data_IF_131432829509
#
_entry.id   IF_131432829509
#
_cell.length_a   1.000
_cell.length_b   1.000
_cell.length_c   1.000
_cell.angle_alpha   90.00
_cell.angle_beta   90.00
_cell.angle_gamma   90.00
#
_symmetry.space_group_name_H-M   'P 1'
#
loop_
_entity.id
_entity.type
_entity.pdbx_description
1 polymer ?
#
# COMPACT_ATOMS: atom_id res chain seq x y z
N UNK A 1 -14.76 1.75 19.19
CA UNK A 1 -13.55 1.27 19.60
C UNK A 1 -12.29 1.46 18.73
N UNK A 2 -12.42 0.41 17.66
CA UNK A 2 -11.66 0.73 16.50
C UNK A 2 -11.73 1.36 15.81
N UNK A 3 -12.24 2.39 15.73
CA UNK A 3 -12.27 3.55 14.98
C UNK A 3 -11.08 4.90 15.27
N UNK A 4 -11.45 4.74 17.02
CA UNK A 4 -10.79 5.74 17.49
C UNK A 4 -9.16 5.10 17.19
N UNK A 5 -9.06 3.90 17.50
CA UNK A 5 -7.95 3.15 17.95
C UNK A 5 -7.09 3.36 16.28
N UNK A 6 -7.78 2.76 15.52
CA UNK A 6 -7.31 3.33 14.26
C UNK A 6 -7.20 4.58 13.83
N UNK A 7 -7.95 5.58 13.82
CA UNK A 7 -7.42 6.85 13.66
C UNK A 7 -6.17 7.73 14.63
N UNK A 8 -5.82 7.13 15.65
CA UNK A 8 -5.22 7.75 16.53
C UNK A 8 -3.41 6.74 15.66
N UNK A 9 -3.95 5.68 15.20
CA UNK A 9 -2.52 4.98 14.63
C UNK A 9 -2.27 5.51 13.78
N UNK A 10 -3.20 5.94 12.70
CA UNK A 10 -2.71 6.69 11.64
C UNK A 10 -2.37 8.45 11.28
N UNK A 11 -2.62 8.69 12.65
CA UNK A 11 -1.92 9.92 12.95
C UNK A 11 -0.64 9.85 13.44
N UNK A 12 -0.35 8.96 14.05
CA UNK A 12 0.84 8.22 14.97
C UNK A 12 1.75 7.68 13.15
N UNK A 13 1.45 7.29 12.52
CA UNK A 13 2.06 6.60 11.46
C UNK A 13 2.75 7.41 11.04
N UNK A 14 2.16 9.36 9.87
CA UNK A 14 2.09 9.83 9.56
C UNK A 14 2.96 10.56 10.75
N UNK A 15 2.77 11.22 11.55
CA UNK A 15 3.66 11.72 12.15
C UNK A 15 5.16 11.33 12.55
N UNK A 16 5.19 9.72 12.80
CA UNK A 16 6.39 9.04 12.72
C UNK A 16 7.07 9.21 11.25
N UNK A 17 6.63 9.41 10.46
CA UNK A 17 7.02 9.34 8.31
C UNK A 17 7.25 11.00 8.79
N UNK A 18 6.69 11.86 8.87
CA UNK A 18 7.16 13.54 9.53
C UNK A 18 8.58 13.76 9.64
N UNK A 19 8.66 13.12 11.48
CA UNK A 19 9.81 12.90 12.22
C UNK A 19 10.78 12.41 11.65
N UNK A 20 10.82 11.18 10.83
CA UNK A 20 12.49 10.46 10.17
C UNK A 20 12.59 11.18 9.08
N UNK A 21 11.39 11.61 8.78
CA UNK A 21 11.61 12.72 7.00
C UNK A 21 13.14 13.94 7.43
N UNK A 22 12.57 14.40 9.01
CA UNK A 22 13.38 15.50 9.56
C UNK A 22 14.60 14.70 10.11
N UNK A 23 14.70 14.30 10.85
CA UNK A 23 15.73 12.94 11.64
C UNK A 23 15.53 11.55 10.79
N UNK A 24 16.64 11.01 9.76
CA UNK A 24 16.49 9.76 9.33
C UNK A 24 16.88 8.78 10.42
N UNK A 25 16.64 8.65 11.17
CA UNK A 25 17.41 7.91 11.86
C UNK A 25 17.49 5.93 11.86
N UNK A 26 18.01 5.27 11.30
CA UNK A 26 17.80 4.28 11.56
C UNK A 26 16.37 3.39 12.37
N UNK A 27 16.22 3.52 13.64
CA UNK A 27 15.68 2.60 14.62
C UNK A 27 13.72 3.78 14.35
N UNK A 28 13.93 5.00 14.02
CA UNK A 28 12.44 5.91 13.79
C UNK A 28 12.22 5.47 12.03
N UNK A 29 12.64 5.08 11.45
CA UNK A 29 12.49 4.90 10.28
C UNK A 29 12.01 3.21 10.14
N UNK A 30 12.64 2.56 10.88
CA UNK A 30 12.10 1.26 11.22
C UNK A 30 10.66 0.87 11.68
N UNK A 31 10.14 1.77 12.81
CA UNK A 31 9.25 2.12 13.04
C UNK A 31 7.97 2.57 12.05
N UNK A 32 8.18 3.62 11.99
CA UNK A 32 7.37 4.12 10.64
C UNK A 32 7.12 3.32 9.42
N UNK A 33 7.56 2.30 9.45
CA UNK A 33 8.02 1.45 8.50
C UNK A 33 6.90 0.34 8.39
N UNK A 34 6.64 0.26 9.86
CA UNK A 34 5.94 -1.09 9.95
C UNK A 34 4.65 -0.43 10.39
N UNK A 35 4.27 1.11 11.01
CA UNK A 35 3.15 1.51 11.42
C UNK A 35 2.05 1.38 10.18
N UNK A 36 1.89 1.39 8.81
CA UNK A 36 1.11 1.36 8.19
C UNK A 36 0.49 0.15 7.92
N UNK A 37 1.41 -1.06 7.95
CA UNK A 37 0.84 -2.09 8.10
C UNK A 37 -0.17 -2.10 9.81
N UNK A 38 -0.17 -1.82 10.25
CA UNK A 38 -0.51 -1.92 12.04
C UNK A 38 -1.76 -1.27 11.61
N UNK A 39 -1.52 -0.26 10.76
CA UNK A 39 -3.03 0.66 10.65
C UNK A 39 -4.16 -0.36 9.92
N UNK A 40 -3.60 -0.62 8.98
CA UNK A 40 -3.80 -1.73 7.69
C UNK A 40 -4.94 -2.72 8.25
N UNK A 41 -4.36 -3.60 9.70
CA UNK A 41 -4.37 -5.29 9.90
C UNK A 41 -5.78 -4.45 11.14
N UNK A 42 -5.99 -2.92 11.52
CA UNK A 42 -7.12 -2.24 12.59
C UNK A 42 -8.13 -2.28 11.36
N UNK A 43 -7.91 -2.24 10.28
CA UNK A 43 -9.13 -1.99 9.12
C UNK A 43 -9.40 -3.34 8.59
N UNK A 44 -8.38 -3.95 8.68
CA UNK A 44 -9.13 -5.57 8.08
C UNK A 44 -9.93 -6.29 9.09
N UNK A 45 -9.00 -5.93 10.49
CA UNK A 45 -10.29 -6.44 11.65
C UNK A 45 -11.52 -5.86 11.67
N UNK A 46 -11.68 -4.05 11.50
CA UNK A 46 -13.16 -4.05 11.14
C UNK A 46 -13.87 -4.91 10.20
N UNK A 47 -13.46 -5.25 9.20
CA UNK A 47 -13.99 -5.59 7.78
C UNK A 47 -14.17 -6.93 8.07
N UNK A 48 -13.43 -8.18 8.69
CA UNK A 48 -13.76 -9.19 9.34
C UNK A 48 -14.48 -9.17 9.80
N UNK A 49 -14.79 -8.76 11.09
CA UNK A 49 -15.83 -8.15 12.14
C UNK A 49 -17.35 -7.72 11.87
N UNK A 50 -17.44 -7.22 10.43
CA UNK A 50 -18.20 -6.25 10.05
C UNK A 50 -19.14 -4.89 10.89
N UNK A 51 -17.75 -4.48 11.47
CA UNK A 51 -17.79 -3.32 12.13
C UNK A 51 -18.40 -1.99 11.39
N UNK A 52 -19.61 -2.10 10.77
CA UNK A 52 -20.68 -0.78 10.76
C UNK A 52 -20.61 0.54 11.53
N UNK A 53 -20.06 0.23 12.66
CA UNK A 53 -19.44 2.04 13.02
C UNK A 53 -18.39 2.56 12.54
N UNK A 54 -17.73 2.15 11.64
CA UNK A 54 -17.34 2.85 10.24
C UNK A 54 -18.14 3.09 9.25
N UNK A 55 -17.68 4.24 9.21
CA UNK A 55 -18.37 4.64 7.48
C UNK A 55 -18.29 3.71 6.24
N UNK A 56 -16.92 3.58 6.24
CA UNK A 56 -15.78 2.76 5.42
C UNK A 56 -16.65 1.37 5.10
N UNK A 57 -17.05 0.13 6.62
CA UNK A 57 -17.51 -0.76 6.32
C UNK A 57 -18.84 -0.76 6.26
N UNK A 58 -19.48 0.37 6.67
CA UNK A 58 -20.88 0.56 6.11
C UNK A 58 -20.70 0.37 4.96
N UNK A 59 -20.40 1.27 3.93
CA UNK A 59 -20.78 1.37 2.65
C UNK A 59 -20.19 0.12 1.67
N UNK A 60 -19.22 -0.15 2.09
CA UNK A 60 -18.65 -1.37 0.98
C UNK A 60 -18.29 -2.43 1.56
N UNK A 61 -18.87 -2.72 2.98
CA UNK A 61 -18.42 -4.20 3.39
C UNK A 61 -19.01 -5.33 2.86
N UNK A 62 -18.71 -6.12 2.72
CA UNK A 62 -19.40 -7.66 2.48
C UNK A 62 -20.06 -8.87 3.28
N UNK A 63 -21.22 -7.87 4.17
CA UNK A 63 -21.75 -8.58 5.43
C UNK A 63 -22.56 -9.32 4.82
N UNK A 64 -22.57 -10.62 5.43
CA UNK A 64 -23.38 -11.87 4.80
C UNK A 64 -22.18 -13.02 4.12
N UNK A 65 -21.17 -12.51 3.82
CA UNK A 65 -20.58 -13.00 2.81
C UNK A 65 -19.30 -13.95 3.34
N UNK A 66 -18.85 -14.45 3.17
CA UNK A 66 -17.48 -16.12 3.60
C UNK A 66 -16.93 -14.81 3.65
N UNK A 67 -15.62 -15.34 4.79
CA UNK A 67 -14.13 -14.28 5.42
C UNK A 67 -13.63 -13.95 3.87
N UNK A 68 -13.20 -14.72 3.61
CA UNK A 68 -12.46 -14.03 2.12
C UNK A 68 -12.54 -12.80 1.26
N UNK A 69 -14.13 -12.51 1.06
CA UNK A 69 -14.96 -10.90 0.61
C UNK A 69 -14.98 -10.68 1.25
N UNK A 70 -15.25 -10.89 2.93
CA UNK A 70 -15.34 -9.57 3.72
C UNK A 70 -13.96 -8.99 4.16
N UNK A 71 -12.72 -10.13 4.08
CA UNK A 71 -11.59 -9.44 3.50
C UNK A 71 -11.31 -8.81 2.65
N UNK A 72 -11.61 -9.36 1.93
CA UNK A 72 -11.24 -8.34 -0.02
C UNK A 72 -11.82 -7.20 0.38
N UNK A 73 -13.33 -6.90 0.94
CA UNK A 73 -13.59 -5.30 0.54
C UNK A 73 -13.22 -4.79 1.61
N UNK A 74 -11.41 -4.61 2.45
CA UNK A 74 -11.01 -3.73 3.40
C UNK A 74 -10.14 -3.09 1.86
N UNK A 75 -10.00 -3.78 0.43
CA UNK A 75 -9.24 -2.92 -0.85
C UNK A 75 -10.02 -2.72 -1.76
N UNK A 76 -11.55 -3.12 -1.80
CA UNK A 76 -12.42 -2.73 -2.76
C UNK A 76 -12.82 -1.67 -2.66
N UNK A 77 -12.22 -0.43 -2.07
CA UNK A 77 -12.68 0.98 -2.01
C UNK A 77 -11.46 1.78 -1.73
N UNK A 78 -11.38 2.61 -2.08
CA UNK A 78 -10.47 3.48 -2.30
C UNK A 78 -9.83 4.16 -0.94
N UNK A 79 -9.65 4.15 0.32
CA UNK A 79 -9.43 4.53 1.13
C UNK A 79 -8.76 3.28 1.91
N UNK A 80 -9.34 1.95 1.70
CA UNK A 80 -8.67 0.85 1.91
C UNK A 80 -7.27 0.09 1.27
N UNK A 81 -7.41 0.68 -0.17
CA UNK A 81 -6.71 0.22 -1.05
C UNK A 81 -4.94 1.05 -0.77
N UNK A 82 -5.70 2.36 -0.88
CA UNK A 82 -4.56 3.64 -0.54
C UNK A 82 -3.66 3.33 0.86
N UNK A 83 -4.58 2.43 1.88
CA UNK A 83 -3.91 2.08 3.15
C UNK A 83 -2.83 0.83 3.05
N UNK A 84 -3.81 -0.12 1.82
CA UNK A 84 -2.85 -1.71 1.62
C UNK A 84 -1.97 -0.73 1.00
N UNK A 85 -1.49 -0.15 0.19
CA UNK A 85 -0.66 0.36 -0.98
C UNK A 85 0.47 1.14 0.16
N UNK A 86 0.46 1.70 1.19
CA UNK A 86 0.93 2.20 1.92
C UNK A 86 1.63 1.22 2.83
N UNK A 87 0.71 0.47 3.42
CA UNK A 87 0.98 -0.45 4.18
C UNK A 87 2.28 -1.66 3.24
N UNK A 88 2.21 -1.93 2.13
CA UNK A 88 3.32 -2.26 1.38
C UNK A 88 4.59 -1.37 1.06
N UNK A 89 4.49 -0.46 0.72
CA UNK A 89 5.63 0.32 0.65
C UNK A 89 6.44 0.17 1.93
N UNK A 90 5.58 -0.03 2.84
CA UNK A 90 6.51 0.42 4.02
C UNK A 90 7.35 -0.93 4.15
N UNK A 91 6.48 -2.09 4.47
CA UNK A 91 6.82 -3.76 4.36
C UNK A 91 8.24 -4.22 3.35
N UNK A 92 7.86 -3.75 1.73
CA UNK A 92 9.20 -3.74 1.05
C UNK A 92 9.99 -2.64 1.74
N UNK A 93 10.16 -1.59 2.28
CA UNK A 93 11.49 -0.63 2.52
C UNK A 93 11.84 -1.25 4.06
N UNK A 94 11.49 -2.20 4.60
CA UNK A 94 11.80 -2.65 5.53
C UNK A 94 12.11 -3.99 5.39
N UNK A 95 11.91 -4.89 4.46
CA UNK A 95 12.57 -5.70 3.97
C UNK A 95 13.94 -5.85 3.28
N UNK A 96 14.07 -4.75 2.36
CA UNK A 96 14.55 -4.48 1.44
C UNK A 96 16.08 -4.07 2.14
N UNK A 97 15.65 -2.91 3.02
CA UNK A 97 16.34 -1.77 3.55
C UNK A 97 17.33 -2.09 4.92
N UNK A 98 16.81 -2.87 5.70
CA UNK A 98 16.82 -3.10 7.49
C UNK A 98 18.13 -3.95 6.94
N UNK A 99 18.44 -4.70 6.45
CA UNK A 99 19.63 -5.66 6.59
C UNK A 99 20.82 -5.54 6.22
N UNK A 100 20.94 -4.40 5.20
CA UNK A 100 22.13 -4.23 4.39
C UNK A 100 23.24 -3.28 5.46
N UNK A 101 24.26 -3.64 4.80
CA UNK A 101 25.77 -2.85 5.28
C UNK A 101 26.24 -1.90 3.24
N UNK A 102 25.06 -0.79 4.09
CA UNK A 102 24.49 0.22 3.35
C UNK A 102 25.57 1.45 3.76
N UNK A 103 26.28 2.19 2.85
CA UNK A 103 26.76 3.74 3.20
C UNK A 103 25.43 4.40 4.25
N UNK A 104 26.56 5.27 4.76
CA UNK A 104 25.82 6.00 6.02
C UNK A 104 24.90 6.98 4.70
N UNK A 105 25.23 7.79 3.54
CA UNK A 105 24.97 8.41 3.32
C UNK A 105 23.73 7.80 2.20
N UNK A 106 23.52 6.51 1.59
CA UNK A 106 22.70 6.09 0.88
C UNK A 106 21.70 5.60 1.81
N UNK A 107 21.73 5.05 3.41
CA UNK A 107 20.74 4.57 3.75
C UNK A 107 19.98 6.16 4.37
N UNK A 108 20.67 7.25 4.26
CA UNK A 108 19.65 8.58 5.40
C UNK A 108 18.90 8.89 4.20
N UNK A 109 19.59 9.29 3.07
CA UNK A 109 18.83 9.34 1.76
C UNK A 109 17.49 8.75 1.46
N UNK A 110 17.79 7.55 1.09
CA UNK A 110 16.97 6.41 1.05
C UNK A 110 16.01 6.23 2.51
N UNK A 111 16.30 6.28 3.40
CA UNK A 111 15.47 6.75 4.73
C UNK A 111 14.21 7.95 4.29
N UNK A 112 14.80 9.42 4.26
CA UNK A 112 14.24 10.09 3.57
C UNK A 112 13.29 10.10 2.75
N UNK A 113 13.62 9.71 1.72
CA UNK A 113 12.60 9.44 0.36
C UNK A 113 11.28 8.45 0.87
N UNK A 114 11.61 7.15 1.54
CA UNK A 114 10.78 6.05 2.08
C UNK A 114 9.69 7.13 2.92
N UNK A 115 10.65 7.70 3.83
CA UNK A 115 9.80 8.31 4.92
C UNK A 115 8.49 9.87 4.50
N UNK A 116 9.34 10.54 3.17
CA UNK A 116 8.42 11.51 2.50
C UNK A 116 7.00 10.50 1.82
N UNK A 117 7.03 9.37 1.48
CA UNK A 117 6.40 8.99 0.91
C UNK A 117 5.17 8.29 1.79
N UNK A 118 5.89 7.88 2.80
CA UNK A 118 5.19 7.88 4.14
C UNK A 118 3.67 9.15 4.52
N UNK A 119 4.58 9.69 4.68
CA UNK A 119 4.51 10.88 5.41
C UNK A 119 2.97 11.57 4.10
N UNK A 120 3.27 11.56 2.73
CA UNK A 120 2.36 11.84 1.97
C UNK A 120 1.23 11.14 1.54
N UNK A 121 1.63 9.60 1.77
CA UNK A 121 0.13 8.79 1.82
C UNK A 121 -0.53 9.06 3.17
N UNK A 122 -0.06 9.34 4.41
CA UNK A 122 -0.55 9.34 5.49
C UNK A 122 -1.42 10.56 5.68
N UNK A 123 -0.87 11.83 4.46
CA UNK A 123 -1.28 12.90 4.68
C UNK A 123 -2.26 12.89 3.85
N UNK A 124 -2.63 12.75 2.53
CA UNK A 124 -3.59 12.67 1.87
C UNK A 124 -4.65 11.44 2.50
N UNK A 125 -4.72 10.33 3.22
CA UNK A 125 -5.76 9.45 4.03
C UNK A 125 -6.02 10.64 5.25
N UNK A 126 -5.57 11.18 5.64
CA UNK A 126 -6.10 12.06 7.01
C UNK A 126 -6.89 12.84 6.58
N UNK A 127 -6.63 13.78 5.60
CA UNK A 127 -7.20 14.68 4.74
C UNK A 127 -8.21 14.81 3.92
N UNK A 128 -8.16 13.78 2.68
CA UNK A 128 -9.35 13.28 1.76
C UNK A 128 -10.61 12.48 2.38
N UNK A 129 -10.40 11.64 3.61
CA UNK A 129 -11.44 10.75 4.22
C UNK A 129 -10.22 9.84 4.98
N UNK A 130 -10.39 9.45 5.97
CA UNK A 130 -9.92 8.66 7.35
C UNK A 130 -10.64 7.23 7.12
N UNK A 131 -10.17 6.63 6.67
CA UNK A 131 -10.54 4.86 6.71
C UNK A 131 -11.40 4.13 8.22
N UNK A 132 -11.09 5.27 8.91
CA UNK A 132 -11.14 4.98 10.14
C UNK A 132 -12.75 6.25 10.24
N UNK A 133 -13.02 7.02 9.72
CA UNK A 133 -14.39 7.81 9.96
C UNK A 133 -15.29 6.96 10.47
N UNK A 134 -16.06 7.49 11.49
CA UNK A 134 -17.21 7.02 11.74
C UNK A 134 -18.49 7.20 11.28
N UNK A 135 -19.29 6.22 11.05
CA UNK A 135 -20.34 6.49 10.82
C UNK A 135 -21.51 7.10 10.73
N UNK A 136 -21.96 8.01 10.45
CA UNK A 136 -22.77 9.05 10.79
C UNK A 136 -24.23 8.48 10.30
N UNK A 137 -24.69 7.06 10.00
CA UNK A 137 -26.04 7.06 9.79
C UNK A 137 -25.78 6.67 7.91
N UNK A 138 -25.38 6.75 6.96
CA UNK A 138 -25.11 5.96 6.04
C UNK A 138 -25.64 5.12 5.59
N UNK A 139 -26.74 4.84 4.62
CA UNK A 139 -26.75 3.47 4.02
C UNK A 139 -26.04 2.65 3.73
N UNK A 140 -26.20 1.42 4.83
CA UNK A 140 -25.23 0.22 4.80
C UNK A 140 -25.70 -0.32 2.95
N UNK A 141 -24.51 -0.48 1.92
CA UNK A 141 -24.94 -0.32 0.68
C UNK A 141 -23.98 -2.03 0.60
N UNK A 142 -23.09 -1.62 0.84
CA UNK A 142 -22.81 -3.40 0.75
C UNK A 142 -21.52 -3.30 -0.21
N UNK A 143 -20.84 -4.40 -0.59
CA UNK A 143 -19.71 -5.06 -1.70
C UNK A 143 -20.35 -4.66 -2.46
N UNK A 144 -20.14 -3.93 -3.64
CA UNK A 144 -20.41 -3.23 -4.90
C UNK A 144 -20.61 -5.32 -5.71
N UNK A 145 -22.01 -5.54 -6.88
CA UNK A 145 -22.10 -6.62 -6.72
C UNK A 145 -21.03 -7.10 -7.35
N UNK A 146 -20.29 -6.46 -8.75
CA UNK A 146 -19.45 -6.23 -10.00
C UNK A 146 -18.01 -6.40 -9.37
N UNK A 147 -17.69 -6.45 -7.99
CA UNK A 147 -16.44 -6.33 -7.02
C UNK A 147 -16.73 -8.30 -6.83
N UNK A 148 -18.14 -8.88 -7.14
CA UNK A 148 -18.10 -10.29 -5.85
C UNK A 148 -17.57 -11.07 -6.90
N UNK A 149 -15.84 -11.12 -6.76
CA UNK A 149 -15.25 -11.79 -8.12
C UNK A 149 -14.31 -12.57 -7.34
N UNK A 150 -13.55 -13.67 -7.80
CA UNK A 150 -12.50 -13.83 -7.27
C UNK A 150 -11.32 -13.14 -7.48
N UNK A 151 -11.62 -12.63 -9.07
CA UNK A 151 -10.28 -11.53 -9.57
C UNK A 151 -10.40 -10.23 -8.05
N UNK A 152 -11.13 -9.93 -7.59
CA UNK A 152 -10.58 -9.04 -5.85
C UNK A 152 -10.07 -9.37 -4.80
N UNK A 153 -10.32 -10.93 -4.46
CA UNK A 153 -9.39 -11.38 -3.85
C UNK A 153 -7.63 -11.32 -4.28
N UNK A 154 -7.26 -11.38 -5.61
CA UNK A 154 -5.87 -11.69 -6.19
C UNK A 154 -5.34 -10.64 -6.29
N UNK A 155 -6.05 -10.04 -7.52
CA UNK A 155 -5.60 -9.19 -8.33
C UNK A 155 -5.23 -7.58 -7.84
N UNK A 156 -5.96 -6.90 -6.72
CA UNK A 156 -5.37 -5.42 -6.37
C UNK A 156 -4.30 -5.85 -5.38
N UNK A 157 -4.17 -6.85 -4.41
CA UNK A 157 -2.80 -6.71 -3.91
C UNK A 157 -1.63 -7.28 -4.27
N UNK A 158 -1.94 -7.93 -5.65
CA UNK A 158 -0.57 -8.03 -6.42
C UNK A 158 -0.62 -6.54 -7.40
N UNK A 159 -1.12 -6.43 -7.56
CA UNK A 159 -1.29 -4.99 -8.40
C UNK A 159 -0.32 -3.53 -7.37
N UNK A 160 -0.95 -3.63 -6.13
CA UNK A 160 0.00 -2.64 -5.30
C UNK A 160 0.93 -3.06 -4.83
N UNK A 161 1.30 -4.61 -4.77
CA UNK A 161 2.94 -4.90 -4.44
C UNK A 161 3.59 -4.30 -5.21
N UNK A 162 3.16 -4.77 -6.56
CA UNK A 162 4.00 -4.42 -7.71
C UNK A 162 4.21 -2.97 -7.67
N UNK A 163 3.29 -1.57 -7.62
CA UNK A 163 3.35 -0.54 -7.05
C UNK A 163 4.78 0.21 -5.85
N UNK A 164 4.18 -0.68 -4.91
CA UNK A 164 5.00 0.03 -3.59
C UNK A 164 6.46 -0.82 -3.88
N UNK A 165 6.83 -1.79 -5.09
CA UNK A 165 8.10 -2.58 -5.41
C UNK A 165 8.76 -1.01 -6.38
N UNK A 166 8.01 -0.77 -6.85
CA UNK A 166 8.25 0.54 -7.85
C UNK A 166 8.44 1.67 -7.09
N UNK A 167 7.61 2.15 -6.16
CA UNK A 167 7.99 3.00 -5.08
C UNK A 167 9.22 2.88 -4.33
N UNK A 168 9.29 1.86 -4.12
CA UNK A 168 11.23 1.03 -3.68
C UNK A 168 12.49 1.63 -4.53
N UNK A 169 11.90 0.79 -5.61
CA UNK A 169 13.07 1.54 -7.02
C UNK A 169 13.45 2.99 -6.75
N UNK A 170 12.34 4.18 -7.07
CA UNK A 170 12.50 5.92 -6.47
C UNK A 170 13.27 5.76 -5.15
N UNK A 171 13.01 5.04 -4.26
CA UNK A 171 14.03 5.30 -2.71
C UNK A 171 15.09 4.93 -2.97
N UNK A 172 15.76 3.50 -3.85
CA UNK A 172 16.74 3.17 -4.00
C UNK A 172 17.76 4.68 -4.89
N UNK A 173 17.03 4.40 -5.99
CA UNK A 173 17.65 5.53 -6.79
C UNK A 173 17.91 6.97 -6.22
N UNK A 174 17.09 7.21 -5.25
CA UNK A 174 17.40 8.34 -4.37
C UNK A 174 19.08 8.41 -3.55
N UNK A 175 18.44 6.86 -2.90
CA UNK A 175 19.71 6.98 -2.39
C UNK A 175 21.09 6.65 -3.14
N UNK A 176 21.17 6.41 -4.21
CA UNK A 176 22.05 5.99 -5.34
C UNK A 176 22.58 7.70 -5.56
N UNK A 177 21.91 8.79 -5.77
CA UNK A 177 22.41 9.62 -6.22
C UNK A 177 23.34 10.21 -4.97
N UNK A 178 23.84 9.72 -3.82
CA UNK A 178 24.41 10.53 -3.02
C UNK A 178 26.14 9.49 -3.19
N UNK A 179 25.69 8.48 -3.71
CA UNK A 179 27.05 7.93 -3.74
C UNK A 179 28.17 8.30 -5.23
N UNK A 180 29.05 8.13 -4.63
CA UNK A 180 30.27 8.12 -6.03
C UNK A 180 30.34 6.91 -7.05
N UNK A 181 30.48 6.89 -8.36
CA UNK A 181 30.87 6.52 -9.16
C UNK A 181 32.22 5.96 -9.58
N UNK A 182 31.91 4.70 -9.70
CA UNK A 182 31.33 3.29 -9.57
C UNK A 182 30.72 2.80 -8.57
N UNK A 183 29.62 2.34 -8.83
CA UNK A 183 28.57 1.65 -6.92
C UNK A 183 29.24 0.49 -7.04
N UNK A 184 29.25 0.11 -5.34
CA UNK A 184 29.81 -0.91 -4.81
C UNK A 184 28.85 -1.95 -5.24
N UNK A 185 28.96 -3.41 -5.43
CA UNK A 185 28.68 -4.33 -5.82
C UNK A 185 27.37 -4.45 -4.84
N UNK A 186 27.08 -4.57 -3.40
CA UNK A 186 25.95 -4.57 -2.77
C UNK A 186 24.58 -3.60 -3.59
N UNK A 187 25.00 -2.57 -3.44
CA UNK A 187 24.00 -1.01 -4.35
C UNK A 187 23.16 -1.78 -5.27
N UNK A 188 24.52 -2.36 -6.81
CA UNK A 188 24.36 -2.45 -7.70
C UNK A 188 23.40 -3.71 -7.92
N UNK A 189 23.64 -4.61 -6.79
CA UNK A 189 22.86 -5.89 -6.71
C UNK A 189 21.25 -5.49 -6.46
N UNK A 190 21.03 -4.61 -4.96
CA UNK A 190 20.15 -4.43 -5.04
C UNK A 190 19.35 -3.33 -5.94
N UNK A 191 19.68 -2.75 -6.39
CA UNK A 191 19.20 -1.65 -7.39
C UNK A 191 18.35 -2.85 -8.52
N UNK A 192 19.72 -3.63 -8.77
CA UNK A 192 18.75 -4.50 -10.31
C UNK A 192 17.84 -5.51 -9.60
N UNK A 193 17.65 -5.94 -8.70
CA UNK A 193 16.95 -6.90 -8.00
C UNK A 193 15.73 -6.15 -7.78
N UNK A 194 15.99 -4.95 -7.21
CA UNK A 194 14.50 -4.25 -6.77
C UNK A 194 13.34 -3.70 -8.34
N UNK A 195 14.53 -3.53 -9.04
CA UNK A 195 14.03 -2.99 -10.60
C UNK A 195 13.17 -4.21 -11.00
N UNK A 196 13.76 -5.90 -11.01
CA UNK A 196 13.40 -6.83 -11.70
C UNK A 196 11.96 -7.53 -10.75
N UNK A 197 12.04 -6.89 -9.72
CA UNK A 197 10.68 -7.72 -8.93
C UNK A 197 9.80 -6.54 -9.08
N UNK A 198 9.92 -5.38 -9.20
CA UNK A 198 8.78 -4.24 -9.26
C UNK A 198 8.41 -4.80 -11.25
N UNK A 199 8.86 -4.88 -11.93
CA UNK A 199 8.34 -5.00 -13.10
C UNK A 199 7.88 -6.10 -13.31
N UNK A 200 8.43 -7.56 -12.94
CA UNK A 200 7.38 -8.58 -12.74
C UNK A 200 6.50 -8.68 -11.87
N UNK A 201 6.27 -8.30 -10.97
CA UNK A 201 5.12 -8.35 -9.81
C UNK A 201 3.72 -7.07 -10.65
N UNK A 202 4.57 -6.02 -10.91
CA UNK A 202 3.79 -5.16 -11.70
C UNK A 202 2.78 -5.96 -12.67
N UNK A 203 4.04 -6.41 -13.62
CA UNK A 203 3.18 -7.08 -15.15
C UNK A 203 2.04 -7.98 -14.46
N UNK A 204 2.66 -8.65 -13.57
CA UNK A 204 1.43 -10.02 -13.29
C UNK A 204 0.42 -9.16 -13.05
N UNK A 205 0.44 -8.15 -11.71
CA UNK A 205 -0.92 -7.59 -11.63
C UNK A 205 -1.39 -7.48 -13.15
N UNK A 206 -0.88 -6.54 -13.79
CA UNK A 206 -1.75 -5.79 -14.79
C UNK A 206 -2.35 -6.99 -15.73
N UNK A 207 -1.38 -8.18 -15.66
CA UNK A 207 -2.00 -9.60 -16.41
C UNK A 207 -3.41 -9.99 -15.94
N UNK A 208 -3.32 -10.21 -14.27
CA UNK A 208 -4.73 -10.70 -13.90
C UNK A 208 -5.79 -9.48 -13.78
N UNK A 209 -5.57 -8.40 -13.84
CA UNK A 209 -6.33 -7.08 -13.82
C UNK A 209 -7.15 -7.39 -15.15
N UNK A 210 -6.48 -7.24 -16.42
CA UNK A 210 -6.56 -7.14 -17.53
C UNK A 210 -7.36 -8.40 -17.94
N UNK A 211 -7.39 -9.84 -17.42
CA UNK A 211 -7.96 -11.41 -17.08
C UNK A 211 -9.24 -11.22 -16.58
N UNK A 212 -9.16 -10.41 -15.12
CA UNK A 212 -10.41 -9.99 -14.77
C UNK A 212 -11.62 -9.11 -15.09
N UNK A 213 -11.20 -8.09 -15.90
CA UNK A 213 -11.83 -7.02 -16.57
C UNK A 213 -12.63 -8.12 -18.06
N UNK A 214 -11.96 -8.89 -18.89
CA UNK A 214 -12.22 -9.88 -19.76
C UNK A 214 -13.52 -10.77 -19.19
N UNK A 215 -13.26 -11.45 -18.22
CA UNK A 215 -14.35 -11.83 -17.39
C UNK A 215 -15.54 -11.03 -16.97
N UNK A 216 -14.94 -10.23 -16.15
CA UNK A 216 -16.48 -9.47 -15.76
C UNK A 216 -17.23 -8.41 -16.83
N UNK A 217 -16.23 -8.03 -17.09
CA UNK A 217 -17.16 -6.86 -18.23
C UNK A 217 -17.15 -7.64 -19.74
N UNK A 218 -17.17 -8.30 -19.64
CA UNK A 218 -17.38 -8.70 -21.45
C UNK A 218 -16.45 -8.13 -22.59
N UNK A 219 -15.72 -7.15 -22.16
CA UNK A 219 -14.95 -6.31 -22.83
C UNK A 219 -14.22 -7.04 -24.16
N UNK A 220 -14.24 -6.87 -25.51
CA UNK A 220 -14.11 -7.20 -26.49
C UNK A 220 -12.93 -7.82 -26.58
N UNK A 221 -11.61 -8.04 -25.86
CA UNK A 221 -10.45 -8.37 -25.73
C UNK A 221 -9.67 -8.64 -24.52
N UNK A 222 -8.62 -9.46 -24.55
CA UNK A 222 -7.62 -9.82 -23.49
C UNK A 222 -7.05 -8.37 -23.08
N UNK A 223 -6.83 -7.20 -23.64
CA UNK A 223 -5.82 -6.32 -23.24
C UNK A 223 -6.76 -5.43 -24.81
N UNK A 224 -7.04 -4.44 -23.56
CA UNK A 224 -7.29 -2.47 -23.89
C UNK A 224 -6.53 -1.88 -24.00
N UNK A 225 -6.01 -1.44 -23.79
CA UNK A 225 -4.45 -0.20 -23.66
C UNK A 225 -5.29 0.95 -22.67
N UNK A 226 -6.07 0.36 -21.70
CA UNK A 226 -6.29 1.35 -20.76
C UNK A 226 -5.33 2.01 -20.39
N UNK A 227 -5.70 2.94 -19.61
CA UNK A 227 -4.14 4.16 -18.91
C UNK A 227 -3.22 3.36 -17.89
N UNK A 228 -3.38 2.03 -17.32
CA UNK A 228 -3.33 1.21 -16.53
C UNK A 228 -2.10 0.18 -17.09
N UNK A 229 -2.44 0.10 -18.62
CA UNK A 229 -1.98 -1.67 -19.14
C UNK A 229 -0.99 -0.54 -20.26
N UNK A 230 -1.27 0.61 -20.37
CA UNK A 230 -0.27 2.00 -20.94
C UNK A 230 0.82 1.95 -20.26
N UNK A 231 0.77 2.31 -19.04
CA UNK A 231 2.01 2.87 -18.01
C UNK A 231 3.02 2.35 -17.82
#
# INVERSE_FOLDING_TARGET
LIGLLGEAMLWLASLLAFATLLNPHPWMWRVQSVFPSVCFVILLGAFASSDVSLALVAESGAWGDTLPFRLASTWANHQGSLLLWWAMIGAAGFLFLRKGDFPVPFQRQAHRCHALLGFLMGTYLLFTGSPFAPSMGEPALGLNPLLHDQGLLIHPPILFAGYALTALVSVVACGLLTQPFPLIPSLMRLWRLTIALAWSVLGIGIGLGAWWAYRELGWGGWWFWDPVENA
#
